data_IF_115674533726
#
_entry.id   IF_115674533726
#
_cell.length_a   1.000
_cell.length_b   1.000
_cell.length_c   1.000
_cell.angle_alpha   90.00
_cell.angle_beta   90.00
_cell.angle_gamma   90.00
#
_symmetry.space_group_name_H-M   'P 1'
#
loop_
_entity.id
_entity.type
_entity.pdbx_description
1 polymer ?
#
# COMPACT_ATOMS: atom_id res chain seq x y z
N UNK A 1 -12.16 18.61 -38.28
CA UNK A 1 -10.89 19.20 -38.38
C UNK A 1 -10.50 18.19 -39.69
N UNK A 2 -10.26 19.53 -41.09
CA UNK A 2 -10.03 19.05 -42.52
C UNK A 2 -8.61 18.08 -42.39
N UNK A 3 -8.73 17.19 -42.50
CA UNK A 3 -7.16 16.19 -43.06
C UNK A 3 -6.97 16.92 -44.31
N UNK A 4 -5.20 16.71 -44.49
CA UNK A 4 -4.74 16.84 -45.77
C UNK A 4 -5.20 15.33 -46.86
N UNK A 5 -4.72 15.58 -47.59
CA UNK A 5 -4.82 14.54 -48.68
C UNK A 5 -4.03 13.71 -48.14
N UNK A 6 -2.95 13.09 -47.63
CA UNK A 6 -2.27 12.43 -47.24
C UNK A 6 -2.63 11.63 -45.34
N UNK A 7 -3.47 11.98 -44.83
CA UNK A 7 -4.28 11.63 -43.80
C UNK A 7 -3.31 12.46 -42.59
N UNK A 8 -2.75 13.21 -43.01
CA UNK A 8 -1.60 13.79 -41.82
C UNK A 8 -2.49 15.13 -40.88
N UNK A 9 -2.18 15.20 -40.02
CA UNK A 9 -2.36 16.27 -39.29
C UNK A 9 -1.83 17.61 -39.14
N UNK A 10 -2.20 18.41 -39.85
CA UNK A 10 -1.49 20.00 -39.89
C UNK A 10 -1.03 20.39 -38.19
N UNK A 11 0.52 21.07 -38.49
CA UNK A 11 1.20 21.61 -37.62
C UNK A 11 0.11 22.64 -36.90
N UNK A 12 -0.17 22.68 -35.67
CA UNK A 12 -0.61 23.24 -34.46
C UNK A 12 -0.23 25.06 -35.32
N UNK A 13 -1.25 25.78 -35.18
CA UNK A 13 -0.75 27.18 -35.09
C UNK A 13 0.88 27.96 -34.57
N UNK A 14 1.43 28.28 -35.11
CA UNK A 14 3.01 29.26 -34.67
C UNK A 14 3.98 28.43 -34.75
N UNK A 15 3.76 26.94 -34.96
CA UNK A 15 4.48 25.90 -35.10
C UNK A 15 4.73 25.77 -36.88
N UNK A 16 6.28 25.48 -37.07
CA UNK A 16 7.10 25.50 -38.26
C UNK A 16 7.76 23.97 -37.75
N UNK A 17 8.35 23.76 -39.05
CA UNK A 17 9.25 22.39 -39.26
C UNK A 17 10.64 23.19 -39.87
N UNK A 18 12.01 22.34 -39.91
CA UNK A 18 12.99 22.84 -40.21
C UNK A 18 14.14 21.62 -40.59
N UNK A 19 15.09 21.55 -40.89
CA UNK A 19 16.06 20.61 -40.87
C UNK A 19 17.56 21.29 -40.78
N UNK A 20 17.94 20.73 -39.72
CA UNK A 20 19.37 20.88 -39.29
C UNK A 20 20.30 20.61 -40.81
N UNK A 21 21.77 20.36 -40.44
CA UNK A 21 22.98 20.38 -41.52
C UNK A 21 23.03 18.88 -41.75
N UNK A 22 22.82 17.84 -40.53
CA UNK A 22 22.64 16.11 -41.09
C UNK A 22 21.44 15.93 -41.42
N UNK A 23 20.19 16.80 -42.03
CA UNK A 23 19.44 17.04 -42.36
C UNK A 23 18.11 16.22 -41.38
N UNK A 24 18.18 16.07 -40.42
CA UNK A 24 17.51 15.69 -38.83
C UNK A 24 16.42 16.76 -38.99
N UNK A 25 14.62 16.58 -39.00
CA UNK A 25 13.90 17.23 -38.65
C UNK A 25 13.54 17.98 -37.20
N UNK A 26 13.76 19.49 -37.25
CA UNK A 26 13.24 19.78 -35.98
C UNK A 26 12.10 20.66 -35.80
N UNK A 27 10.97 20.95 -34.57
CA UNK A 27 10.30 22.00 -35.07
C UNK A 27 10.47 23.25 -34.25
N UNK A 28 9.94 23.90 -34.93
CA UNK A 28 10.24 25.54 -34.16
C UNK A 28 8.97 25.70 -33.70
N UNK A 29 8.60 26.05 -32.21
CA UNK A 29 7.53 27.12 -31.85
C UNK A 29 7.82 28.15 -31.78
N UNK A 30 7.02 29.12 -32.50
CA UNK A 30 7.28 30.77 -33.09
C UNK A 30 6.42 31.21 -31.19
N UNK A 31 5.00 30.49 -30.92
CA UNK A 31 4.53 31.15 -29.87
C UNK A 31 5.53 31.34 -28.58
N UNK A 32 6.61 30.40 -28.39
CA UNK A 32 7.12 30.31 -27.27
C UNK A 32 8.89 30.43 -27.47
N UNK A 33 8.96 31.09 -28.83
CA UNK A 33 10.27 31.12 -29.36
C UNK A 33 11.10 29.88 -29.19
N UNK A 34 10.80 28.77 -29.15
CA UNK A 34 11.65 27.54 -28.93
C UNK A 34 11.99 26.31 -29.89
N UNK A 35 12.99 25.84 -30.43
CA UNK A 35 12.94 24.35 -31.09
C UNK A 35 13.25 23.16 -30.27
N UNK A 36 12.38 22.18 -30.82
CA UNK A 36 12.47 20.82 -30.06
C UNK A 36 12.27 19.71 -31.02
N UNK A 37 13.25 18.83 -30.63
CA UNK A 37 12.91 17.31 -31.72
C UNK A 37 11.66 16.55 -31.72
N UNK A 38 10.72 16.93 -31.12
CA UNK A 38 9.78 16.29 -30.30
C UNK A 38 8.63 17.16 -31.32
N UNK A 39 8.20 16.52 -32.36
CA UNK A 39 6.92 16.77 -33.32
C UNK A 39 5.69 16.70 -32.19
N UNK A 40 5.28 18.26 -32.24
CA UNK A 40 3.99 18.61 -31.81
C UNK A 40 2.70 18.08 -31.88
N UNK A 41 2.57 17.11 -32.85
CA UNK A 41 1.57 16.20 -33.16
C UNK A 41 1.48 15.04 -32.57
N UNK A 42 3.01 14.51 -32.07
CA UNK A 42 2.85 13.26 -31.56
C UNK A 42 2.34 13.09 -30.15
N UNK A 43 2.22 14.24 -29.48
CA UNK A 43 1.31 14.01 -28.43
C UNK A 43 -0.05 13.55 -28.83
N UNK A 44 -0.92 13.33 -29.80
CA UNK A 44 -1.80 12.51 -30.03
C UNK A 44 -2.40 11.28 -30.62
N UNK A 45 -0.34 10.91 -31.00
CA UNK A 45 -0.29 9.61 -31.74
C UNK A 45 0.61 8.47 -31.25
N UNK A 46 1.51 9.45 -30.06
CA UNK A 46 2.46 8.29 -29.01
C UNK A 46 1.48 8.14 -28.32
N UNK A 47 2.00 6.87 -27.04
CA UNK A 47 1.49 6.84 -25.86
C UNK A 47 2.53 8.47 -24.84
N UNK A 48 1.20 8.35 -23.74
CA UNK A 48 2.17 9.66 -22.92
C UNK A 48 2.99 8.93 -21.93
N UNK A 49 3.17 7.60 -21.70
CA UNK A 49 3.51 6.99 -20.65
C UNK A 49 4.28 5.81 -21.36
N UNK A 50 4.96 4.71 -20.16
CA UNK A 50 5.88 3.77 -21.04
C UNK A 50 4.70 2.53 -20.61
N UNK A 51 3.46 2.88 -19.73
CA UNK A 51 2.44 1.85 -19.94
C UNK A 51 1.56 1.66 -20.78
N UNK A 52 1.45 2.53 -21.62
CA UNK A 52 0.59 2.94 -22.63
C UNK A 52 1.38 2.10 -24.27
N UNK A 53 3.12 1.65 -24.14
CA UNK A 53 3.44 1.30 -25.06
C UNK A 53 2.85 0.36 -26.18
N UNK A 54 2.44 -0.28 -27.03
CA UNK A 54 2.44 -1.59 -27.63
C UNK A 54 3.65 -1.80 -28.66
N UNK A 55 3.90 -2.52 -28.53
CA UNK A 55 4.63 -3.59 -29.38
C UNK A 55 6.17 -2.66 -29.42
N UNK A 56 6.43 -2.14 -30.16
CA UNK A 56 7.84 -1.54 -30.92
C UNK A 56 7.59 -0.08 -30.56
N UNK A 57 6.33 0.64 -30.42
CA UNK A 57 6.15 2.32 -30.31
C UNK A 57 7.05 2.58 -28.45
N UNK A 58 7.61 3.92 -28.96
CA UNK A 58 8.33 4.87 -27.58
C UNK A 58 7.29 6.08 -27.14
N UNK A 59 7.24 6.33 -25.96
CA UNK A 59 6.85 7.16 -25.46
C UNK A 59 6.76 8.87 -25.79
N UNK A 60 6.50 9.53 -25.77
CA UNK A 60 6.32 10.84 -26.37
C UNK A 60 7.96 11.54 -26.13
N UNK A 61 8.04 11.60 -26.98
CA UNK A 61 9.77 12.60 -26.22
C UNK A 61 10.79 11.43 -26.49
N UNK A 62 10.62 9.93 -26.96
CA UNK A 62 11.35 8.78 -26.67
C UNK A 62 11.65 8.70 -28.33
N UNK A 63 13.17 8.77 -28.55
CA UNK A 63 13.70 8.31 -29.96
C UNK A 63 14.43 7.37 -29.74
N UNK A 64 14.16 6.23 -30.99
CA UNK A 64 15.07 5.12 -31.50
C UNK A 64 16.13 5.85 -32.65
N UNK A 65 17.51 5.45 -31.78
CA UNK A 65 18.80 6.22 -33.22
C UNK A 65 19.61 5.08 -33.39
N UNK A 66 20.39 4.63 -34.69
CA UNK A 66 21.36 3.98 -34.99
C UNK A 66 22.68 4.35 -34.69
N UNK A 67 23.77 4.00 -34.82
CA UNK A 67 25.03 4.49 -35.08
C UNK A 67 25.48 3.16 -34.91
N UNK A 68 26.72 3.36 -36.23
CA UNK A 68 27.15 2.06 -36.77
C UNK A 68 28.06 1.18 -36.13
N UNK A 69 28.64 1.76 -34.86
CA UNK A 69 29.67 1.12 -33.70
C UNK A 69 29.33 0.58 -33.03
N UNK A 70 27.85 1.44 -32.03
CA UNK A 70 27.10 1.46 -30.70
C UNK A 70 25.85 0.44 -31.34
N UNK A 71 25.12 0.25 -32.87
CA UNK A 71 24.46 -0.18 -32.78
C UNK A 71 23.08 0.92 -32.62
N UNK A 72 22.06 0.43 -32.26
CA UNK A 72 20.26 0.67 -31.54
C UNK A 72 20.82 1.40 -30.22
N UNK A 73 20.31 2.68 -30.28
CA UNK A 73 20.50 3.45 -28.64
C UNK A 73 18.73 4.20 -28.82
N UNK A 74 19.02 4.50 -27.47
CA UNK A 74 18.00 5.35 -27.37
C UNK A 74 18.11 7.08 -26.68
N UNK A 75 17.31 7.89 -27.33
CA UNK A 75 17.58 9.38 -26.72
C UNK A 75 16.56 9.54 -26.27
N UNK A 76 16.04 10.27 -25.35
CA UNK A 76 15.61 10.76 -24.35
C UNK A 76 15.50 12.21 -24.70
N UNK A 77 14.66 13.51 -25.11
CA UNK A 77 14.47 14.77 -25.66
C UNK A 77 13.64 15.33 -24.53
N UNK A 78 13.20 14.88 -23.74
CA UNK A 78 12.22 15.69 -22.77
C UNK A 78 13.49 15.73 -21.60
N UNK A 79 14.31 14.75 -21.60
CA UNK A 79 15.56 14.91 -20.35
C UNK A 79 16.65 15.06 -20.86
N UNK A 80 17.20 15.16 -22.25
CA UNK A 80 18.01 15.61 -23.08
C UNK A 80 19.15 14.53 -22.93
N UNK A 81 18.71 13.02 -22.84
CA UNK A 81 19.47 12.39 -22.20
C UNK A 81 19.89 11.03 -23.37
N UNK A 82 20.79 10.46 -23.36
CA UNK A 82 21.19 9.31 -24.28
C UNK A 82 21.63 8.04 -23.39
N UNK A 83 21.08 6.73 -24.22
CA UNK A 83 21.38 5.51 -23.23
C UNK A 83 21.57 3.79 -24.16
N UNK A 84 22.20 3.06 -23.76
CA UNK A 84 21.95 1.76 -24.87
C UNK A 84 20.81 0.88 -24.64
N UNK A 85 20.51 0.78 -23.49
CA UNK A 85 19.23 -0.02 -22.82
C UNK A 85 17.64 0.60 -23.19
N UNK A 86 17.22 -0.34 -23.48
CA UNK A 86 15.83 0.03 -24.33
C UNK A 86 15.39 0.25 -22.52
N UNK A 87 14.62 1.81 -22.91
CA UNK A 87 13.94 2.15 -21.92
C UNK A 87 12.57 1.84 -21.17
N UNK A 88 11.81 0.73 -22.04
CA UNK A 88 10.71 -0.07 -21.40
C UNK A 88 11.22 -1.32 -21.15
N UNK A 89 12.18 -1.88 -21.47
CA UNK A 89 12.84 -3.30 -20.74
C UNK A 89 12.79 -2.66 -19.02
N UNK A 90 13.77 -1.31 -18.43
CA UNK A 90 13.58 -0.65 -17.67
C UNK A 90 12.81 -0.73 -17.09
N UNK A 91 11.74 0.57 -17.58
CA UNK A 91 10.05 0.66 -17.10
C UNK A 91 9.57 -0.49 -16.33
N UNK A 92 9.57 -1.92 -17.24
CA UNK A 92 8.97 -3.19 -17.20
C UNK A 92 9.41 -3.80 -15.52
N UNK A 93 11.06 -3.82 -15.84
CA UNK A 93 11.64 -4.00 -14.63
C UNK A 93 11.65 -3.77 -13.44
N UNK A 94 11.23 -2.30 -13.25
CA UNK A 94 11.06 -1.48 -12.35
C UNK A 94 9.81 -1.67 -11.50
N UNK A 95 8.85 -1.70 -12.47
CA UNK A 95 7.08 -2.13 -12.24
C UNK A 95 7.23 -3.64 -11.06
N UNK A 96 8.25 -4.75 -11.95
CA UNK A 96 8.17 -6.07 -11.66
C UNK A 96 8.78 -6.04 -10.16
N UNK A 97 10.21 -5.51 -9.94
CA UNK A 97 10.69 -5.36 -8.84
C UNK A 97 9.65 -4.41 -7.73
N UNK A 98 8.93 -3.43 -8.00
CA UNK A 98 8.13 -3.12 -7.23
C UNK A 98 6.87 -3.75 -6.56
N UNK A 99 6.49 -4.36 -7.53
CA UNK A 99 5.72 -5.68 -6.91
C UNK A 99 5.88 -6.94 -6.33
N UNK A 100 6.85 -7.51 -6.83
CA UNK A 100 8.00 -8.09 -6.13
C UNK A 100 7.85 -7.95 -4.51
N UNK A 101 8.46 -6.96 -4.49
CA UNK A 101 9.13 -6.00 -3.15
C UNK A 101 7.54 -6.19 -1.85
N UNK A 102 6.35 -5.50 -2.51
CA UNK A 102 5.13 -5.12 -2.48
C UNK A 102 4.84 -6.65 -1.53
N UNK A 103 4.58 -7.66 -2.60
CA UNK A 103 4.03 -8.88 -2.39
C UNK A 103 5.13 -9.35 -0.97
N UNK A 104 6.43 -9.54 -0.97
CA UNK A 104 7.20 -9.98 0.05
C UNK A 104 6.80 -9.55 1.49
N UNK A 105 6.81 -8.02 1.25
CA UNK A 105 6.68 -7.46 3.17
C UNK A 105 4.66 -8.04 3.40
N UNK A 106 3.65 -8.07 1.92
CA UNK A 106 2.76 -8.76 2.61
C UNK A 106 2.31 -10.13 2.88
N UNK A 107 3.31 -10.38 2.46
CA UNK A 107 3.29 -11.84 2.98
C UNK A 107 4.34 -11.86 4.39
N UNK A 108 4.94 -10.97 5.11
CA UNK A 108 5.73 -10.82 6.26
C UNK A 108 4.97 -10.54 7.06
N UNK A 109 3.69 -9.49 6.76
CA UNK A 109 3.04 -8.75 7.85
C UNK A 109 1.81 -9.53 7.71
N UNK A 110 1.17 -10.87 6.94
CA UNK A 110 0.27 -11.82 7.03
C UNK A 110 0.66 -12.82 8.28
N UNK A 111 1.96 -13.05 8.09
CA UNK A 111 2.76 -13.95 8.67
C UNK A 111 2.61 -13.70 10.44
N UNK A 112 3.37 -12.05 10.46
CA UNK A 112 3.31 -12.02 11.87
C UNK A 112 1.89 -11.57 12.61
N UNK A 113 0.93 -11.32 11.50
CA UNK A 113 -0.98 -11.01 11.52
C UNK A 113 -1.81 -12.16 12.84
N UNK A 114 -0.62 -13.68 11.54
CA UNK A 114 -0.83 -15.37 11.54
C UNK A 114 -0.43 -15.46 13.84
N UNK A 115 0.98 -15.25 13.50
CA UNK A 115 1.39 -15.31 14.68
C UNK A 115 0.64 -14.41 16.19
N UNK A 116 0.32 -13.24 16.18
CA UNK A 116 -0.44 -12.26 17.06
C UNK A 116 -1.65 -12.62 16.99
N UNK A 117 -3.09 -14.03 16.07
CA UNK A 117 -3.94 -14.68 16.50
C UNK A 117 -3.51 -15.34 17.27
N UNK A 118 -2.69 -16.62 17.01
CA UNK A 118 -2.10 -17.44 17.32
C UNK A 118 -2.22 -17.18 19.26
N UNK A 119 -1.17 -16.25 19.45
CA UNK A 119 -1.27 -15.86 20.47
C UNK A 119 -2.43 -15.15 21.77
N UNK A 120 -3.70 -14.49 20.72
CA UNK A 120 -4.63 -14.20 21.10
C UNK A 120 -5.28 -15.01 21.47
N UNK A 121 -5.80 -16.43 20.36
CA UNK A 121 -6.01 -17.36 20.55
C UNK A 121 -6.34 -18.29 21.50
N UNK A 122 -4.58 -18.35 22.24
CA UNK A 122 -4.10 -19.27 23.23
C UNK A 122 -4.17 -18.27 24.67
N UNK A 123 -3.91 -17.10 24.43
CA UNK A 123 -4.42 -16.31 25.69
C UNK A 123 -6.09 -16.22 25.98
N UNK A 124 -6.58 -16.50 25.13
CA UNK A 124 -8.24 -16.75 25.77
C UNK A 124 -8.56 -18.12 25.91
N UNK A 125 -8.06 -18.84 25.41
CA UNK A 125 -8.21 -20.19 26.14
C UNK A 125 -7.62 -20.34 27.50
N UNK A 126 -6.47 -19.93 28.15
CA UNK A 126 -6.25 -19.60 29.05
C UNK A 126 -6.98 -18.65 30.57
N UNK A 127 -7.68 -17.56 29.92
CA UNK A 127 -8.61 -16.65 30.38
C UNK A 127 -9.64 -17.37 30.38
N UNK A 128 -10.03 -18.65 29.45
CA UNK A 128 -11.61 -19.06 29.76
C UNK A 128 -11.21 -20.35 31.40
N UNK A 129 -10.11 -20.67 31.38
CA UNK A 129 -9.74 -22.26 31.89
C UNK A 129 -9.49 -21.27 33.30
N UNK A 130 -9.22 -20.00 33.53
CA UNK A 130 -9.12 -19.48 34.74
C UNK A 130 -10.15 -18.73 35.52
N UNK A 131 -11.40 -18.22 34.36
CA UNK A 131 -12.48 -17.90 34.37
C UNK A 131 -12.93 -19.40 35.04
N UNK A 132 -13.06 -20.12 34.49
CA UNK A 132 -13.97 -21.82 34.77
C UNK A 132 -13.49 -22.36 36.11
N UNK A 133 -11.90 -22.11 36.30
CA UNK A 133 -11.74 -22.48 37.69
C UNK A 133 -11.95 -22.07 39.05
N UNK A 134 -12.26 -20.91 39.05
CA UNK A 134 -12.59 -19.45 39.84
C UNK A 134 -14.10 -20.17 40.21
N UNK A 135 -14.80 -19.90 39.12
CA UNK A 135 -16.47 -20.21 39.19
C UNK A 135 -16.39 -21.82 39.81
N UNK A 136 -15.60 -22.52 39.57
CA UNK A 136 -16.04 -23.77 39.84
C UNK A 136 -15.61 -23.68 41.55
N UNK A 137 -14.03 -23.02 42.24
CA UNK A 137 -14.00 -22.95 42.99
C UNK A 137 -14.93 -21.91 44.18
N UNK A 138 -15.42 -20.60 43.05
CA UNK A 138 -17.08 -20.42 44.45
C UNK A 138 -18.16 -21.36 44.03
N UNK A 139 -18.52 -22.38 43.38
CA UNK A 139 -19.62 -23.16 43.65
C UNK A 139 -19.00 -23.68 44.32
N UNK A 140 -17.89 -24.73 44.72
CA UNK A 140 -17.83 -25.58 45.79
C UNK A 140 -17.69 -25.04 46.97
N UNK A 141 -17.50 -23.83 47.19
CA UNK A 141 -17.19 -22.79 48.44
C UNK A 141 -19.12 -22.45 48.81
N UNK A 142 -19.23 -22.40 47.64
CA UNK A 142 -21.32 -21.98 48.12
C UNK A 142 -21.81 -23.28 48.32
N UNK A 143 -21.31 -24.69 47.99
CA UNK A 143 -22.15 -25.78 48.05
C UNK A 143 -21.87 -26.09 49.52
N UNK A 144 -20.57 -26.29 49.93
CA UNK A 144 -19.78 -26.18 51.52
C UNK A 144 -20.65 -25.25 52.34
N UNK A 145 -21.15 -24.38 52.44
CA UNK A 145 -21.90 -23.61 53.30
C UNK A 145 -23.30 -24.11 53.41
N UNK A 146 -23.78 -25.02 52.38
CA UNK A 146 -25.10 -25.57 52.22
C UNK A 146 -25.38 -26.67 52.75
N UNK A 147 -24.04 -27.44 53.16
CA UNK A 147 -23.58 -28.71 53.89
C UNK A 147 -23.08 -28.94 54.86
N UNK A 148 -23.00 -27.45 55.65
CA UNK A 148 -22.29 -27.55 56.97
C UNK A 148 -23.42 -27.03 58.47
N UNK A 149 -24.65 -27.56 57.78
CA UNK A 149 -25.75 -27.48 58.57
C UNK A 149 -25.95 -28.48 59.24
N UNK A 150 -25.04 -29.01 60.40
CA UNK A 150 -25.03 -30.24 61.25
C UNK A 150 -23.63 -30.04 62.32
N UNK A 151 -24.45 -29.14 63.19
CA UNK A 151 -24.26 -29.59 64.57
C UNK A 151 -22.93 -28.91 65.27
N UNK A 152 -22.41 -27.71 65.58
CA UNK A 152 -21.32 -27.20 67.28
C UNK A 152 -20.32 -27.01 67.04
N UNK A 153 -19.19 -25.90 67.02
CA UNK A 153 -19.47 -25.44 68.42
C UNK A 153 -18.86 -23.70 68.42
N UNK A 154 -18.87 -22.72 68.73
CA UNK A 154 -18.38 -21.25 68.66
C UNK A 154 -18.14 -20.53 67.91
N UNK A 155 -19.02 -19.76 67.66
CA UNK A 155 -18.49 -18.73 65.96
C UNK A 155 -18.15 -17.59 67.46
N UNK A 156 -16.48 -17.22 66.48
CA UNK A 156 -15.88 -15.86 66.80
C UNK A 156 -16.85 -14.91 66.22
N UNK A 157 -17.94 -14.33 66.38
CA UNK A 157 -18.78 -13.51 65.95
C UNK A 157 -18.15 -11.45 66.06
N UNK A 158 -16.89 -11.92 66.05
CA UNK A 158 -16.23 -10.43 66.17
C UNK A 158 -15.93 -9.85 65.11
N UNK A 159 -15.52 -10.46 63.68
CA UNK A 159 -15.27 -10.35 62.47
C UNK A 159 -17.02 -10.59 61.68
N UNK A 160 -18.10 -10.77 62.15
CA UNK A 160 -18.85 -11.05 61.34
C UNK A 160 -19.69 -9.40 60.62
N UNK A 161 -19.56 -9.46 59.09
CA UNK A 161 -19.64 -7.75 58.49
C UNK A 161 -20.79 -7.78 58.50
N UNK A 162 -22.12 -8.70 58.94
CA UNK A 162 -23.94 -8.59 58.61
C UNK A 162 -23.86 -8.19 60.03
N UNK A 163 -23.47 -8.59 61.04
CA UNK A 163 -23.84 -8.23 62.31
C UNK A 163 -22.93 -6.98 62.67
N UNK A 164 -22.05 -6.33 62.48
CA UNK A 164 -21.26 -5.36 62.18
C UNK A 164 -22.31 -3.72 61.92
N UNK A 165 -23.04 -4.46 60.94
CA UNK A 165 -23.78 -3.83 60.03
C UNK A 165 -25.09 -3.48 61.22
N UNK A 166 -25.79 -4.64 61.69
CA UNK A 166 -26.58 -4.51 62.60
C UNK A 166 -26.96 -4.01 64.10
N UNK A 167 -25.54 -4.17 64.20
CA UNK A 167 -25.29 -3.30 65.57
C UNK A 167 -24.82 -1.39 65.58
N UNK A 168 -24.33 -1.24 64.46
CA UNK A 168 -24.06 0.11 64.00
C UNK A 168 -25.93 0.82 63.73
N UNK A 169 -26.81 0.07 63.26
CA UNK A 169 -28.32 0.65 62.62
C UNK A 169 -28.49 0.83 64.02
N UNK A 170 -29.03 -0.15 64.68
CA UNK A 170 -28.93 -0.24 66.29
C UNK A 170 -28.74 1.05 67.07
N UNK A 171 -27.34 1.25 67.22
CA UNK A 171 -26.67 2.13 67.74
C UNK A 171 -27.10 3.83 67.09
N UNK A 172 -27.45 3.60 65.83
CA UNK A 172 -27.75 5.08 65.49
C UNK A 172 -29.68 5.05 65.94
N UNK A 173 -30.28 4.24 65.83
CA UNK A 173 -31.47 4.45 66.69
C UNK A 173 -31.83 4.74 67.72
N UNK A 174 -30.94 4.76 68.58
CA UNK A 174 -31.24 5.02 70.00
C UNK A 174 -30.45 6.61 70.30
#
# INVERSE_FOLDING_TARGET
MPRRRNGEIPLPDGWDVAQDFDGKVYFIDHNTRKTTWIDPRDRFTKPQTFADCIGNELPLGWEEAYDKHVGAYYINHVNQTTQLEDPRQEWRAIQEAMLREYLHIAHDVLEAKKEIYDVKHQRLCLAQDEYNHLNNALTTLGASRTSLCSSSSSLSTKYDPDLLKSDVALARDR
#
